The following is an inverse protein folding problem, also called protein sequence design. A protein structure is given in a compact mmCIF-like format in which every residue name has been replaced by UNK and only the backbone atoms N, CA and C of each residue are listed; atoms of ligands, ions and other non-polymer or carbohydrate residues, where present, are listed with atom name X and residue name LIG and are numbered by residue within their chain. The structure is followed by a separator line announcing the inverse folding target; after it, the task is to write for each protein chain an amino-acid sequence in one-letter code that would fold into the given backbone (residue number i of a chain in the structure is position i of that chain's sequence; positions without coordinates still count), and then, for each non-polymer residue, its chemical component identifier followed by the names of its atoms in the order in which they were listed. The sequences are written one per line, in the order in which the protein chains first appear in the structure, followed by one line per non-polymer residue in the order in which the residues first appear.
data_IF_714717026820
#
_entry.id   IF_714717026820
#
_cell.length_a   1.000
_cell.length_b   1.000
_cell.length_c   1.000
_cell.angle_alpha   90.00
_cell.angle_beta   90.00
_cell.angle_gamma   90.00
#
_symmetry.space_group_name_H-M   'P 1'
#
loop_
_entity.id
_entity.type
_entity.pdbx_description
1 polymer ?
#
# COMPACT_ATOMS: atom_id res chain seq x y z
N UNK A 1 -2.90 32.20 17.43
CA UNK A 1 -2.81 31.38 16.21
C UNK A 1 -3.01 29.72 16.23
N UNK A 2 -3.61 29.28 15.48
CA UNK A 2 -4.00 27.44 16.30
C UNK A 2 -3.05 26.92 15.13
N UNK A 3 -1.71 26.92 15.60
CA UNK A 3 -0.54 25.90 15.09
C UNK A 3 -1.06 24.21 14.57
N UNK A 4 -2.17 23.89 15.02
CA UNK A 4 -2.40 22.85 14.24
C UNK A 4 -3.10 23.01 12.97
N UNK A 5 -3.47 23.86 13.18
CA UNK A 5 -3.88 23.89 11.47
C UNK A 5 -2.84 24.28 10.44
N UNK A 6 -1.88 25.13 10.71
CA UNK A 6 -0.22 25.19 9.91
C UNK A 6 -0.15 23.80 10.26
N UNK A 7 0.06 23.24 10.88
CA UNK A 7 0.93 22.10 11.01
C UNK A 7 0.34 21.05 9.91
N UNK A 8 -1.26 20.46 10.38
CA UNK A 8 -2.14 19.57 9.32
C UNK A 8 -2.17 20.01 7.57
N UNK A 9 -1.88 21.31 7.48
CA UNK A 9 -1.54 21.82 6.26
C UNK A 9 -0.39 21.40 5.78
N UNK A 10 0.66 21.73 6.21
CA UNK A 10 2.16 21.50 6.00
C UNK A 10 2.53 19.93 5.60
N UNK A 11 1.87 19.01 6.32
CA UNK A 11 1.97 17.67 6.66
C UNK A 11 1.02 16.98 5.53
N UNK A 12 -0.46 17.01 4.94
CA UNK A 12 -1.02 16.55 4.46
C UNK A 12 -1.50 17.18 3.46
N UNK A 13 -1.83 18.12 3.31
CA UNK A 13 -2.60 19.04 2.38
C UNK A 13 -1.84 19.33 1.24
N UNK A 14 -2.17 19.43 -0.12
CA UNK A 14 -1.39 19.90 -1.46
C UNK A 14 -2.02 21.07 -1.45
N UNK A 15 -1.30 21.94 -2.34
CA UNK A 15 -1.36 23.46 -2.18
C UNK A 15 -2.55 23.70 -2.80
N UNK A 16 -3.49 24.28 -2.28
CA UNK A 16 -5.27 24.88 -2.47
C UNK A 16 -5.98 23.77 -2.39
N UNK A 17 -5.87 22.87 -1.83
CA UNK A 17 -6.82 21.59 -1.60
C UNK A 17 -7.65 22.11 -0.70
N UNK A 18 -9.27 21.90 -1.14
CA UNK A 18 -10.23 22.09 -0.07
C UNK A 18 -10.80 20.71 0.27
N UNK A 19 -11.47 20.85 1.79
CA UNK A 19 -11.92 20.17 2.15
C UNK A 19 -13.50 20.63 2.32
N UNK A 20 -14.07 19.58 3.40
CA UNK A 20 -15.31 19.34 3.31
C UNK A 20 -16.08 19.43 4.79
N UNK A 21 -16.96 20.01 4.51
CA UNK A 21 -17.46 20.05 6.16
C UNK A 21 -18.28 18.44 6.04
N UNK A 22 -18.78 17.62 6.63
CA UNK A 22 -19.52 16.89 7.49
C UNK A 22 -20.14 16.83 8.61
N UNK A 23 -21.78 17.83 8.13
CA UNK A 23 -22.51 18.45 9.53
C UNK A 23 -23.14 17.37 10.02
N UNK A 24 -23.12 16.81 11.37
CA UNK A 24 -24.27 15.86 11.74
C UNK A 24 -25.48 16.38 12.07
N UNK A 25 -26.22 16.32 10.37
CA UNK A 25 -28.05 17.00 10.49
C UNK A 25 -28.41 15.95 11.20
N UNK A 26 -29.62 15.98 11.95
CA UNK A 26 -30.25 14.66 12.63
C UNK A 26 -31.81 14.69 12.07
N UNK A 27 -31.94 15.65 10.94
CA UNK A 27 -32.71 15.36 10.03
C UNK A 27 -32.32 15.40 8.31
N UNK A 28 -32.96 14.46 7.78
CA UNK A 28 -32.55 14.35 6.19
C UNK A 28 -32.02 14.95 5.33
N UNK A 29 -30.62 14.39 5.13
CA UNK A 29 -29.61 15.52 4.29
C UNK A 29 -28.30 15.30 4.46
N UNK A 30 -27.17 14.53 4.73
CA UNK A 30 -26.00 15.47 4.34
C UNK A 30 -25.54 16.88 3.96
N UNK A 31 -25.56 18.22 4.41
CA UNK A 31 -25.29 18.97 3.86
C UNK A 31 -23.88 19.21 3.70
N UNK A 32 -23.17 18.73 2.69
CA UNK A 32 -21.77 18.72 2.26
C UNK A 32 -21.44 20.34 1.69
N UNK A 33 -20.82 21.43 2.62
CA UNK A 33 -20.54 21.72 2.06
C UNK A 33 -19.01 22.10 2.08
N UNK A 34 -18.71 22.53 0.38
CA UNK A 34 -17.61 22.45 -0.12
C UNK A 34 -16.74 23.71 0.43
N UNK A 35 -15.98 23.95 0.99
CA UNK A 35 -15.20 25.10 1.92
C UNK A 35 -14.09 25.34 1.59
N UNK A 36 -13.49 26.20 1.17
CA UNK A 36 -11.77 26.38 1.11
C UNK A 36 -10.50 25.67 1.76
N UNK A 37 -9.94 27.39 2.17
CA UNK A 37 -8.33 26.72 3.02
C UNK A 37 -9.61 26.43 4.18
N UNK A 38 -8.25 25.32 4.89
CA UNK A 38 -8.95 25.03 6.52
C UNK A 38 -8.60 26.29 6.88
N UNK A 39 -9.62 26.69 8.42
CA UNK A 39 -9.25 28.19 8.55
C UNK A 39 -8.97 27.42 10.40
N UNK A 40 -8.63 27.95 11.10
CA UNK A 40 -8.73 27.88 12.76
C UNK A 40 -9.94 28.28 12.84
N UNK A 41 -10.84 28.97 12.48
CA UNK A 41 -12.45 28.71 12.99
C UNK A 41 -12.96 27.62 12.79
N UNK A 42 -12.78 26.71 11.62
CA UNK A 42 -13.35 25.62 10.95
C UNK A 42 -12.91 24.49 12.06
N UNK A 43 -11.44 24.39 12.22
CA UNK A 43 -10.84 23.55 13.18
C UNK A 43 -11.83 23.69 14.70
N UNK A 44 -11.63 24.89 14.96
CA UNK A 44 -12.66 25.50 16.41
C UNK A 44 -14.03 24.60 16.23
N UNK A 45 -14.67 24.73 15.47
CA UNK A 45 -16.01 23.98 15.11
C UNK A 45 -15.77 22.56 15.22
N UNK A 46 -14.91 21.86 14.59
CA UNK A 46 -14.49 20.87 14.51
C UNK A 46 -13.87 20.31 15.79
N UNK A 47 -13.25 21.12 16.86
CA UNK A 47 -13.38 20.94 18.57
C UNK A 47 -14.51 21.45 18.98
N UNK A 48 -15.73 22.02 18.70
CA UNK A 48 -16.82 21.95 19.44
C UNK A 48 -17.91 20.83 19.47
N UNK A 49 -17.58 20.14 18.19
CA UNK A 49 -18.31 18.55 17.68
C UNK A 49 -19.53 19.08 16.75
N UNK A 50 -19.35 20.54 16.67
CA UNK A 50 -20.62 21.40 15.73
C UNK A 50 -20.22 20.31 14.01
N UNK A 51 -18.92 20.26 13.63
CA UNK A 51 -18.64 19.72 11.95
C UNK A 51 -17.49 18.24 12.37
N UNK A 52 -17.57 18.02 11.54
CA UNK A 52 -16.49 16.53 11.16
C UNK A 52 -16.04 17.37 9.71
N UNK A 53 -14.68 17.87 10.11
CA UNK A 53 -14.19 17.97 8.38
C UNK A 53 -13.16 16.97 8.26
N UNK A 54 -13.97 16.68 6.72
CA UNK A 54 -13.26 15.24 5.99
C UNK A 54 -12.39 16.15 4.75
N UNK A 55 -11.29 15.61 4.01
CA UNK A 55 -10.55 16.24 2.99
C UNK A 55 -10.44 14.62 1.78
N UNK A 56 -10.42 15.61 0.94
CA UNK A 56 -10.45 14.11 -0.30
C UNK A 56 -8.53 14.77 -0.55
N UNK A 57 -8.03 13.72 0.27
CA UNK A 57 -6.08 13.59 -0.20
C UNK A 57 -5.95 13.89 -1.60
N UNK A 58 -6.11 13.23 -2.42
CA UNK A 58 -5.82 13.30 -3.79
C UNK A 58 -6.39 14.34 -4.36
N UNK A 59 -5.83 14.91 -5.16
CA UNK A 59 -5.71 16.00 -6.11
C UNK A 59 -6.56 15.32 -8.01
N UNK A 60 -7.12 16.76 -8.66
CA UNK A 60 -7.82 16.29 -9.85
C UNK A 60 -6.00 15.71 -10.58
N UNK A 61 -5.25 16.15 -10.57
CA UNK A 61 -4.29 15.40 -11.71
C UNK A 61 -3.82 13.46 -11.16
N UNK A 62 -4.81 13.02 -10.26
CA UNK A 62 -4.14 11.99 -9.23
C UNK A 62 -3.46 11.65 -9.01
N UNK A 63 -2.68 13.31 -7.58
CA UNK A 63 -1.80 13.15 -7.25
C UNK A 63 -1.75 13.20 -5.72
N UNK A 64 -1.45 12.87 -4.60
CA UNK A 64 -1.09 12.99 -3.15
C UNK A 64 0.04 13.16 -2.52
N UNK A 65 -0.24 14.20 -1.64
CA UNK A 65 0.92 14.20 -0.38
C UNK A 65 0.40 13.49 0.74
N UNK A 66 -0.51 12.55 1.02
CA UNK A 66 -1.05 11.46 2.20
C UNK A 66 -1.07 10.35 2.08
N UNK A 67 -0.62 9.96 2.69
CA UNK A 67 -1.44 8.20 2.66
C UNK A 67 -1.35 7.69 3.74
N UNK A 68 -2.52 6.60 4.05
CA UNK A 68 -2.96 6.22 5.36
C UNK A 68 -3.14 5.12 5.50
N UNK A 69 -3.04 4.28 6.83
CA UNK A 69 -3.50 3.06 6.71
C UNK A 69 -4.28 3.13 8.07
N UNK A 70 -5.79 2.65 8.10
CA UNK A 70 -6.79 2.74 8.94
C UNK A 70 -6.84 1.39 9.46
N UNK A 71 -6.54 0.61 10.63
CA UNK A 71 -7.05 -0.38 11.12
C UNK A 71 -8.07 -0.33 12.21
N UNK A 72 -9.11 -1.54 11.64
CA UNK A 72 -10.65 -1.14 12.06
C UNK A 72 -10.78 -1.98 13.52
N UNK A 73 -9.74 -2.58 14.37
CA UNK A 73 -10.02 -3.17 15.53
C UNK A 73 -8.90 -2.41 16.19
N UNK A 74 -8.94 -2.58 17.30
CA UNK A 74 -8.12 -2.17 18.07
C UNK A 74 -7.05 -3.12 18.87
N UNK A 75 -7.41 -4.16 19.16
CA UNK A 75 -6.82 -5.66 19.33
C UNK A 75 -5.25 -5.53 17.90
N UNK A 76 -5.41 -5.19 17.41
CA UNK A 76 -4.01 -4.86 15.94
C UNK A 76 -3.12 -3.86 16.43
N UNK A 77 -3.12 -3.63 17.32
CA UNK A 77 -1.65 -2.46 18.30
C UNK A 77 -0.60 -2.77 18.12
N UNK A 78 -0.51 -4.12 18.24
CA UNK A 78 1.05 -5.07 18.29
C UNK A 78 1.26 -4.46 16.76
N UNK A 79 0.40 -5.20 15.62
CA UNK A 79 0.69 -4.54 14.17
C UNK A 79 0.90 -2.99 13.63
N UNK A 80 0.09 -2.95 14.52
CA UNK A 80 0.20 -0.98 14.29
C UNK A 80 1.55 -0.74 15.05
N UNK A 81 2.30 -1.14 15.84
CA UNK A 81 3.14 -0.88 16.69
C UNK A 81 4.63 -1.58 16.21
N UNK A 82 4.25 -2.43 15.36
CA UNK A 82 5.36 -3.37 14.65
C UNK A 82 5.47 -2.36 13.00
N UNK A 83 4.42 -1.99 12.35
CA UNK A 83 4.90 -1.14 11.00
C UNK A 83 5.52 -0.04 11.77
N UNK A 84 5.13 0.82 12.69
CA UNK A 84 5.30 1.76 13.55
C UNK A 84 7.14 2.14 13.06
N UNK A 85 7.63 1.06 13.88
CA UNK A 85 9.10 0.79 13.95
C UNK A 85 9.53 0.11 12.81
N UNK A 86 9.30 -0.72 12.29
CA UNK A 86 10.04 -0.95 11.04
C UNK A 86 9.93 -0.15 10.09
N UNK A 87 8.64 0.90 9.68
CA UNK A 87 9.27 2.19 9.00
C UNK A 87 10.19 3.02 9.15
N UNK A 88 10.87 3.16 10.56
CA UNK A 88 11.92 3.71 10.91
C UNK A 88 13.27 3.12 10.81
N UNK A 89 12.90 2.15 11.26
CA UNK A 89 14.07 1.13 11.54
C UNK A 89 14.43 0.11 10.63
N UNK A 90 13.48 -0.11 10.12
CA UNK A 90 14.02 -0.89 8.32
C UNK A 90 14.15 -0.64 7.53
N UNK A 91 13.25 0.58 7.07
CA UNK A 91 12.52 0.89 5.50
C UNK A 91 13.88 2.63 5.57
N UNK A 92 14.16 3.20 6.83
CA UNK A 92 14.75 4.54 6.68
C UNK A 92 13.91 5.47 6.41
N UNK A 93 12.78 5.52 6.46
CA UNK A 93 11.31 6.52 6.42
C UNK A 93 11.38 7.50 7.76
N UNK A 94 11.25 8.44 7.69
CA UNK A 94 10.41 9.32 8.63
C UNK A 94 8.82 8.86 9.34
N UNK A 95 9.61 8.82 10.96
CA UNK A 95 8.20 8.75 11.45
C UNK A 95 6.32 9.16 11.09
N UNK A 96 5.42 8.22 10.88
CA UNK A 96 4.23 8.61 10.46
C UNK A 96 3.71 9.03 11.99
N UNK A 97 2.37 10.12 11.65
CA UNK A 97 1.91 10.24 12.88
C UNK A 97 0.86 9.16 13.11
N UNK A 98 0.55 8.97 14.55
CA UNK A 98 -0.65 7.87 14.39
C UNK A 98 -1.28 8.25 15.59
N UNK A 99 -2.70 8.02 15.33
CA UNK A 99 -3.79 8.78 15.85
C UNK A 99 -4.81 7.45 16.38
N UNK A 100 -5.68 7.66 17.65
CA UNK A 100 -6.77 6.89 17.71
C UNK A 100 -8.27 7.51 16.49
N UNK A 101 -8.93 6.63 16.09
CA UNK A 101 -10.04 7.14 15.32
C UNK A 101 -11.31 7.62 16.03
N UNK A 102 -11.50 7.25 17.22
CA UNK A 102 -13.04 7.65 18.11
C UNK A 102 -13.59 6.58 18.52
N UNK A 103 -13.85 5.34 17.23
CA UNK A 103 -14.77 4.80 17.52
C UNK A 103 -13.83 3.82 17.44
N UNK A 104 -13.04 2.62 16.23
CA UNK A 104 -12.36 1.26 16.49
C UNK A 104 -11.38 1.86 15.74
N UNK A 105 -10.08 1.28 16.48
CA UNK A 105 -8.56 1.20 16.16
C UNK A 105 -7.82 2.26 16.02
N UNK A 106 -6.91 1.73 15.09
CA UNK A 106 -5.73 3.23 14.61
C UNK A 106 -5.90 3.67 13.70
N UNK A 107 -5.12 4.57 13.23
CA UNK A 107 -5.04 5.08 12.12
C UNK A 107 -3.18 5.66 12.21
N UNK A 108 -2.62 5.44 11.09
CA UNK A 108 -1.07 5.84 10.52
C UNK A 108 -1.01 6.69 9.45
N UNK A 109 -0.57 7.97 9.52
CA UNK A 109 -0.56 8.97 8.29
C UNK A 109 1.16 9.04 8.16
N UNK A 110 0.99 9.14 6.70
CA UNK A 110 2.54 9.61 6.32
C UNK A 110 2.16 10.65 5.42
N UNK A 111 3.28 11.85 5.44
CA UNK A 111 3.22 12.59 4.85
C UNK A 111 4.07 12.36 3.85
N UNK A 112 4.18 13.26 3.11
CA UNK A 112 5.12 13.23 1.74
C UNK A 112 5.24 14.21 1.26
N UNK A 113 6.48 13.90 0.81
CA UNK A 113 7.55 15.80 0.55
C UNK A 113 6.66 16.78 -0.49
N UNK A 114 6.64 16.10 -1.77
CA UNK A 114 5.56 16.27 -2.85
C UNK A 114 4.85 15.55 -3.25
N UNK A 115 3.65 15.94 -4.05
CA UNK A 115 2.67 15.08 -4.87
C UNK A 115 2.82 14.08 -5.59
N UNK A 116 2.97 12.74 -5.08
CA UNK A 116 3.21 11.43 -5.77
C UNK A 116 2.05 10.87 -6.44
N UNK A 117 1.74 10.02 -7.75
CA UNK A 117 0.91 9.71 -8.93
C UNK A 117 0.23 8.59 -7.32
N UNK A 118 -1.11 8.40 -7.50
CA UNK A 118 -1.64 7.52 -6.69
C UNK A 118 -1.77 5.90 -7.02
N UNK A 119 -0.87 6.10 -8.22
CA UNK A 119 -0.27 4.51 -9.02
C UNK A 119 0.47 3.81 -7.64
N UNK A 120 1.84 4.92 -7.82
CA UNK A 120 2.60 4.56 -7.04
C UNK A 120 2.09 4.58 -5.63
N UNK A 121 2.00 5.74 -5.07
CA UNK A 121 1.19 5.56 -3.79
C UNK A 121 0.63 4.55 -3.60
N UNK A 122 -0.49 4.04 -4.12
CA UNK A 122 -0.94 2.75 -3.72
C UNK A 122 -0.21 1.43 -3.88
N UNK A 123 0.77 1.32 -4.92
CA UNK A 123 1.58 0.12 -4.89
C UNK A 123 2.54 0.44 -3.16
N UNK A 124 3.09 1.24 -3.06
CA UNK A 124 3.37 1.25 -1.88
C UNK A 124 2.70 0.51 -0.81
N UNK A 125 1.68 1.55 -0.77
CA UNK A 125 0.51 0.91 0.85
C UNK A 125 0.34 -0.25 0.22
N UNK A 126 -0.12 -1.54 -0.39
CA UNK A 126 -0.48 -2.74 -1.04
C UNK A 126 1.43 -3.50 -0.57
N UNK A 127 2.15 -3.21 -1.19
CA UNK A 127 3.39 -3.91 -0.31
C UNK A 127 3.96 -4.13 1.13
N UNK A 128 3.67 -2.21 1.31
CA UNK A 128 3.72 -2.20 3.15
C UNK A 128 2.36 -3.48 3.86
N UNK A 129 1.61 -3.52 3.18
CA UNK A 129 0.07 -4.80 3.64
C UNK A 129 0.87 -5.95 3.24
N UNK A 130 1.55 -6.43 1.94
CA UNK A 130 1.84 -7.64 2.21
C UNK A 130 2.89 -7.97 3.28
N UNK A 131 3.94 -7.01 3.11
CA UNK A 131 5.17 -7.44 4.15
C UNK A 131 4.81 -7.39 5.69
N UNK A 132 4.30 -6.35 6.02
CA UNK A 132 4.06 -6.08 7.56
C UNK A 132 2.94 -6.67 8.06
N UNK A 133 2.20 -6.39 7.15
CA UNK A 133 0.43 -6.88 7.80
C UNK A 133 -0.26 -7.80 6.79
N UNK A 134 0.02 -9.09 6.73
CA UNK A 134 0.03 -9.66 6.09
C UNK A 134 -0.96 -11.38 6.67
N UNK A 135 -0.95 -11.24 8.09
CA UNK A 135 -1.77 -12.16 9.30
C UNK A 135 -3.25 -10.90 9.43
N UNK A 136 -3.58 -9.95 8.64
CA UNK A 136 -4.46 -8.91 9.22
C UNK A 136 -5.32 -9.11 8.11
N UNK A 137 -6.55 -9.55 8.26
CA UNK A 137 -7.67 -9.42 7.04
C UNK A 137 -7.73 -8.14 6.38
N UNK A 138 -8.01 -8.35 4.81
CA UNK A 138 -7.98 -7.20 4.04
C UNK A 138 -9.43 -6.01 4.46
N UNK A 139 -10.23 -6.78 4.70
CA UNK A 139 -11.57 -6.27 5.11
C UNK A 139 -11.38 -5.38 6.68
N UNK A 140 -9.99 -5.49 7.30
CA UNK A 140 -9.83 -5.33 8.64
C UNK A 140 -9.20 -4.09 8.55
N UNK A 141 -8.65 -3.72 7.01
CA UNK A 141 -7.61 -2.48 7.02
C UNK A 141 -8.35 -1.89 6.31
N UNK A 142 -7.73 -0.61 6.09
CA UNK A 142 -8.24 0.10 4.94
C UNK A 142 -6.89 1.42 4.94
N UNK A 143 -6.69 1.26 3.03
CA UNK A 143 -5.80 1.71 2.65
C UNK A 143 -5.85 2.94 1.85
N UNK A 144 -5.49 3.72 2.49
CA UNK A 144 -5.98 5.18 1.28
C UNK A 144 -4.81 6.06 0.55
N UNK A 145 -4.73 6.67 -0.27
CA UNK A 145 -5.91 6.98 -1.01
C UNK A 145 -6.63 4.90 -1.67
N UNK A 146 -7.93 5.28 -1.61
CA UNK A 146 -8.35 3.89 -2.31
C UNK A 146 -8.68 3.92 -4.23
N UNK A 147 -8.98 2.93 -4.54
CA UNK A 147 -8.69 2.89 -6.25
C UNK A 147 -10.16 3.23 -7.28
N UNK A 148 -10.65 3.09 -6.12
CA UNK A 148 -12.54 3.14 -7.09
C UNK A 148 -13.16 4.71 -6.81
N UNK A 149 -12.93 5.40 -5.79
CA UNK A 149 -13.64 5.98 -5.86
C UNK A 149 -13.01 7.44 -4.43
N UNK A 150 -12.87 8.88 -5.09
CA UNK A 150 -12.52 9.79 -3.71
C UNK A 150 -12.84 9.49 -2.66
N UNK A 151 -12.56 8.63 -2.02
CA UNK A 151 -12.85 8.91 -0.42
C UNK A 151 -12.27 9.57 0.65
N UNK A 152 -13.35 10.51 0.92
CA UNK A 152 -12.79 11.17 2.00
C UNK A 152 -12.22 10.90 3.19
N UNK A 153 -10.95 11.63 3.70
CA UNK A 153 -10.39 11.12 5.52
C UNK A 153 -11.00 11.80 6.42
N UNK A 154 -11.43 11.77 6.76
CA UNK A 154 -11.90 12.48 8.57
C UNK A 154 -10.43 12.85 9.38
N UNK A 155 -10.10 14.15 9.42
CA UNK A 155 -8.96 14.50 9.93
C UNK A 155 -9.33 14.96 11.56
N UNK A 156 -8.21 14.43 12.35
CA UNK A 156 -8.09 14.39 13.94
C UNK A 156 -7.34 15.64 13.92
N UNK A 157 -7.69 15.85 15.00
CA UNK A 157 -8.49 15.24 16.26
C UNK A 157 -10.08 15.94 15.93
N UNK A 158 -11.15 15.30 16.05
CA UNK A 158 -12.70 15.33 15.76
C UNK A 158 -13.68 14.69 16.75
N UNK A 159 -14.27 15.08 17.13
CA UNK A 159 -15.11 14.56 18.14
C UNK A 159 -16.21 13.06 17.38
N UNK A 160 -16.29 12.08 17.59
CA UNK A 160 -17.34 10.93 17.15
C UNK A 160 -18.74 10.65 17.76
N UNK A 161 -19.74 11.89 17.33
CA UNK A 161 -20.75 11.44 18.11
C UNK A 161 -21.55 10.07 17.61
N UNK A 162 -20.80 9.04 17.17
CA UNK A 162 -21.52 7.93 17.25
C UNK A 162 -21.20 6.75 18.03
N UNK A 163 -19.91 7.49 18.72
CA UNK A 163 -18.94 6.08 19.86
C UNK A 163 -19.32 7.25 20.75
N UNK A 164 -19.29 8.85 21.07
CA UNK A 164 -19.25 9.75 22.06
C UNK A 164 -17.80 9.83 22.16
N UNK A 165 -16.94 9.47 21.00
CA UNK A 165 -15.66 9.61 22.08
C UNK A 165 -14.43 10.70 21.22
N UNK A 166 -13.35 11.05 21.37
CA UNK A 166 -12.84 12.15 20.64
C UNK A 166 -11.58 10.97 20.07
N UNK A 167 -11.00 11.35 18.32
CA UNK A 167 -10.27 11.27 18.18
C UNK A 167 -8.81 11.66 17.99
N UNK A 168 -7.85 11.33 18.52
CA UNK A 168 -6.80 12.16 18.50
C UNK A 168 -5.48 11.35 18.19
N UNK A 169 -4.33 12.37 17.73
CA UNK A 169 -3.23 11.77 17.65
C UNK A 169 -2.27 11.18 19.04
N UNK A 170 -2.04 10.54 19.56
CA UNK A 170 -1.18 9.88 19.98
C UNK A 170 0.45 9.58 20.08
N UNK A 171 1.40 9.61 21.01
CA UNK A 171 2.25 9.39 21.29
C UNK A 171 2.03 7.60 21.14
N UNK A 172 3.06 6.86 20.51
CA UNK A 172 3.27 5.27 20.08
C UNK A 172 3.28 4.61 21.37
N UNK A 173 4.04 5.01 22.47
CA UNK A 173 3.99 4.60 23.69
C UNK A 173 3.02 4.31 24.60
N UNK A 174 1.86 5.02 24.19
CA UNK A 174 0.44 4.97 24.92
C UNK A 174 -0.38 4.06 24.46
N UNK A 175 -0.02 3.75 22.81
CA UNK A 175 -1.18 3.02 21.98
C UNK A 175 -1.63 2.23 22.87
N UNK A 176 -0.98 0.89 23.52
CA UNK A 176 -1.08 -0.20 24.17
C UNK A 176 -2.54 -0.01 25.28
N UNK A 177 -2.68 1.49 25.93
CA UNK A 177 -4.08 2.06 26.32
C UNK A 177 -5.28 2.49 25.73
N UNK A 178 -5.28 1.99 24.45
CA UNK A 178 -6.85 2.24 23.46
C UNK A 178 -6.85 1.01 22.66
N UNK A 179 -6.59 -0.42 23.42
CA UNK A 179 -6.85 -1.69 23.04
C UNK A 179 -8.09 -2.13 23.17
N UNK A 180 -8.54 -1.13 24.29
CA UNK A 180 -10.21 -1.55 24.37
C UNK A 180 -10.75 -0.85 24.48
N UNK A 181 -10.65 0.54 23.82
CA UNK A 181 -11.33 1.85 24.16
C UNK A 181 -10.45 2.59 23.34
N UNK A 182 -11.03 2.92 22.19
CA UNK A 182 -10.02 3.63 20.94
C UNK A 182 -10.19 5.23 20.58
N UNK A 183 -10.93 5.93 22.11
CA UNK A 183 -10.91 7.07 22.04
C UNK A 183 -10.67 8.06 23.13
N UNK A 184 -10.66 9.16 23.18
CA UNK A 184 -10.46 10.14 24.49
C UNK A 184 -12.00 10.28 25.17
N UNK A 185 -12.79 10.27 26.30
CA UNK A 185 -13.78 10.73 26.85
C UNK A 185 -14.11 12.62 26.72
N UNK A 186 -12.19 13.20 26.98
CA UNK A 186 -12.07 14.41 26.66
C UNK A 186 -11.34 15.23 25.51
N UNK A 187 -11.80 15.90 25.28
CA UNK A 187 -11.36 17.20 23.87
C UNK A 187 -9.91 17.18 24.77
N UNK A 188 -9.16 16.51 23.39
CA UNK A 188 -7.49 16.99 23.12
C UNK A 188 -6.76 18.22 23.66
N UNK A 189 -5.76 18.52 24.07
CA UNK A 189 -5.52 19.54 24.18
C UNK A 189 -4.74 19.80 22.12
N UNK A 190 -5.14 21.42 21.91
CA UNK A 190 -4.75 21.28 20.58
C UNK A 190 -3.19 21.71 20.60
N UNK A 191 -2.63 22.54 21.76
CA UNK A 191 -1.24 23.11 21.67
C UNK A 191 -0.21 21.39 22.04
N UNK A 192 -0.81 20.62 21.97
CA UNK A 192 0.16 19.21 22.59
C UNK A 192 0.04 18.18 21.24
N UNK A 193 -1.57 18.61 20.58
CA UNK A 193 -1.48 18.05 18.76
C UNK A 193 -0.38 18.41 18.28
N UNK A 194 -0.47 19.68 18.30
CA UNK A 194 -0.20 21.06 17.21
C UNK A 194 1.85 20.40 17.25
N UNK A 195 2.30 20.00 18.68
CA UNK A 195 3.53 20.11 18.86
C UNK A 195 4.15 19.01 18.77
N UNK A 196 3.59 17.53 19.27
CA UNK A 196 3.32 16.41 18.58
C UNK A 196 3.55 16.31 16.88
N UNK A 197 2.85 16.90 16.30
CA UNK A 197 2.77 16.75 14.57
C UNK A 197 3.96 17.83 14.09
N UNK A 198 4.40 18.48 14.96
CA UNK A 198 5.31 19.92 14.06
C UNK A 198 6.83 19.04 14.45
N UNK A 199 7.08 18.01 15.09
CA UNK A 199 8.23 17.23 14.84
C UNK A 199 8.19 16.04 13.83
N UNK A 200 7.01 15.97 13.24
CA UNK A 200 7.03 14.88 12.17
C UNK A 200 7.30 15.82 10.87
N UNK A 201 8.33 14.89 10.18
CA UNK A 201 9.02 15.25 8.86
C UNK A 201 8.25 14.62 7.80
N UNK A 202 8.03 15.50 6.40
CA UNK A 202 7.62 14.66 5.81
C UNK A 202 8.78 13.52 4.72
N UNK A 203 8.42 12.28 4.44
CA UNK A 203 8.95 11.62 3.32
C UNK A 203 9.44 12.02 2.13
N UNK A 204 10.32 12.29 2.01
CA UNK A 204 11.61 12.97 0.39
C UNK A 204 10.92 11.91 -0.87
N UNK A 205 10.98 12.34 -1.99
CA UNK A 205 10.54 11.81 -3.02
C UNK A 205 11.61 10.52 -3.36
N UNK A 206 12.75 11.03 -2.97
CA UNK A 206 13.97 9.77 -3.15
C UNK A 206 13.70 8.82 -2.07
N UNK A 207 13.25 8.77 -1.12
CA UNK A 207 13.15 7.97 -0.33
C UNK A 207 12.11 7.22 -0.20
N UNK A 208 10.77 7.64 -0.76
CA UNK A 208 9.73 7.22 -1.31
C UNK A 208 10.05 6.06 -2.29
N UNK A 209 10.58 6.57 -3.31
CA UNK A 209 11.35 6.00 -4.79
C UNK A 209 12.16 4.30 -4.28
N UNK A 210 12.84 4.85 -3.22
CA UNK A 210 14.09 3.66 -2.85
C UNK A 210 13.15 2.60 -1.99
N UNK A 211 12.33 2.87 -1.31
CA UNK A 211 11.49 1.86 -0.47
C UNK A 211 10.61 1.25 -1.28
N UNK A 212 10.05 1.98 -1.99
CA UNK A 212 9.07 1.34 -3.24
C UNK A 212 9.64 0.18 -4.00
N UNK A 213 10.61 0.36 -5.00
CA UNK A 213 11.28 -0.25 -5.48
C UNK A 213 12.01 -1.81 -4.49
N UNK A 214 12.37 -1.34 -3.24
CA UNK A 214 12.62 -2.56 -2.65
C UNK A 214 11.74 -3.41 -1.91
N UNK A 215 10.67 -2.77 -1.78
CA UNK A 215 9.52 -3.49 -1.14
C UNK A 215 8.65 -4.30 -2.72
N UNK A 216 8.73 -3.87 -4.02
CA UNK A 216 8.18 -4.70 -4.96
C UNK A 216 9.21 -5.66 -5.21
N UNK A 217 10.84 -5.94 -4.71
CA UNK A 217 12.04 -7.05 -5.43
C UNK A 217 11.32 -7.77 -4.30
N UNK A 218 10.80 -7.28 -3.08
CA UNK A 218 10.53 -8.16 -2.24
C UNK A 218 9.61 -9.51 -2.49
N UNK A 219 8.13 -8.45 -2.87
CA UNK A 219 7.06 -9.21 -3.64
C UNK A 219 7.12 -9.25 -4.43
N UNK A 220 8.31 -9.43 -5.84
CA UNK A 220 8.26 -10.14 -6.87
C UNK A 220 9.01 -11.28 -6.78
N UNK A 221 8.22 -12.29 -6.86
CA UNK A 221 8.67 -13.44 -7.24
C UNK A 221 9.26 -13.86 -8.09
N UNK A 222 10.86 -14.45 -7.81
CA UNK A 222 11.42 -14.06 -8.95
C UNK A 222 11.57 -14.93 -10.56
N UNK A 223 10.82 -14.10 -11.70
CA UNK A 223 10.29 -14.95 -12.67
C UNK A 223 9.61 -13.68 -13.43
N UNK A 224 9.51 -12.69 -13.61
CA UNK A 224 8.92 -12.07 -14.44
C UNK A 224 9.19 -10.30 -14.00
N UNK A 225 10.43 -10.30 -14.80
CA UNK A 225 10.90 -8.92 -15.78
C UNK A 225 12.30 -9.10 -16.48
N UNK A 226 12.49 -9.91 -16.89
CA UNK A 226 14.02 -9.37 -17.59
C UNK A 226 13.95 -9.79 -19.13
N UNK A 227 12.81 -9.49 -20.17
CA UNK A 227 12.65 -9.73 -21.12
C UNK A 227 11.94 -8.13 -21.80
N UNK A 228 12.90 -6.93 -21.72
CA UNK A 228 12.66 -5.89 -22.77
C UNK A 228 13.33 -4.47 -22.78
N UNK A 229 14.94 -5.25 -23.40
CA UNK A 229 15.78 -4.60 -23.80
C UNK A 229 15.98 -5.16 -25.54
N UNK A 230 15.20 -5.05 -26.33
CA UNK A 230 15.87 -5.66 -27.49
C UNK A 230 15.88 -4.62 -28.48
N UNK A 231 16.61 -4.32 -29.20
CA UNK A 231 17.67 -3.55 -30.28
C UNK A 231 18.83 -3.07 -30.04
N UNK A 232 20.07 -3.58 -30.91
CA UNK A 232 20.46 -4.41 -31.74
C UNK A 232 21.68 -4.13 -32.08
N UNK A 233 22.57 -5.73 -31.90
CA UNK A 233 23.45 -5.17 -33.06
C UNK A 233 24.46 -7.04 -32.55
N UNK A 234 24.15 -7.72 -33.79
CA UNK A 234 25.07 -8.72 -33.86
C UNK A 234 26.48 -9.50 -33.40
N UNK A 235 26.05 -10.65 -32.75
CA UNK A 235 27.27 -11.45 -33.28
C UNK A 235 27.93 -12.47 -32.23
N UNK A 236 28.62 -13.78 -32.56
CA UNK A 236 27.99 -15.05 -31.91
C UNK A 236 29.32 -15.30 -31.00
N UNK A 237 29.19 -16.07 -29.59
CA UNK A 237 30.37 -16.72 -28.97
C UNK A 237 29.65 -17.72 -28.01
N UNK A 238 30.31 -18.80 -27.95
CA UNK A 238 30.25 -20.30 -26.96
C UNK A 238 29.38 -20.31 -26.32
N UNK A 239 28.38 -21.48 -26.69
CA UNK A 239 28.49 -22.51 -25.70
C UNK A 239 29.02 -22.71 -24.27
N UNK A 240 27.90 -22.96 -23.33
CA UNK A 240 28.17 -23.52 -22.15
C UNK A 240 26.77 -24.40 -21.51
N UNK A 241 26.70 -25.58 -21.99
CA UNK A 241 25.82 -26.47 -20.81
C UNK A 241 24.14 -25.79 -20.32
N UNK A 242 23.50 -25.61 -21.02
CA UNK A 242 22.09 -25.32 -19.63
C UNK A 242 21.42 -27.14 -20.72
N UNK A 243 21.25 -27.88 -19.60
CA UNK A 243 19.85 -29.33 -19.76
C UNK A 243 18.87 -28.00 -19.63
N UNK A 244 18.32 -29.03 -21.16
CA UNK A 244 16.45 -28.62 -21.28
C UNK A 244 15.78 -28.90 -20.14
N UNK A 245 15.40 -27.71 -19.29
CA UNK A 245 14.50 -27.78 -18.44
C UNK A 245 12.87 -28.22 -19.16
N UNK A 246 12.00 -28.83 -18.32
CA UNK A 246 10.64 -29.04 -19.38
C UNK A 246 9.64 -27.74 -19.62
N UNK A 247 9.90 -26.67 -19.30
CA UNK A 247 9.19 -25.39 -20.15
C UNK A 247 10.02 -25.08 -21.79
N UNK A 248 11.35 -24.93 -21.67
CA UNK A 248 12.07 -25.08 -22.91
C UNK A 248 11.91 -26.06 -23.85
N UNK A 249 11.46 -27.28 -23.23
CA UNK A 249 10.90 -28.35 -24.52
C UNK A 249 9.64 -27.70 -25.00
N UNK A 250 8.93 -26.84 -24.82
CA UNK A 250 7.94 -26.06 -25.53
C UNK A 250 7.86 -25.85 -26.25
N UNK A 251 8.82 -24.71 -26.30
CA UNK A 251 9.03 -23.71 -27.29
C UNK A 251 10.38 -23.40 -28.55
N UNK A 252 10.92 -24.29 -28.59
CA UNK A 252 11.79 -24.33 -29.10
C UNK A 252 11.75 -25.33 -30.56
N UNK A 253 10.83 -26.53 -30.65
CA UNK A 253 10.68 -27.40 -31.43
C UNK A 253 9.69 -27.21 -32.41
N UNK A 254 10.30 -26.73 -33.98
CA UNK A 254 9.22 -27.03 -35.08
C UNK A 254 8.60 -28.26 -35.34
N UNK A 255 9.26 -29.03 -34.48
CA UNK A 255 8.97 -30.40 -35.71
C UNK A 255 8.85 -31.48 -34.46
N UNK A 256 7.36 -32.22 -34.58
CA UNK A 256 7.03 -32.85 -33.58
C UNK A 256 7.85 -34.03 -32.92
N UNK A 257 8.75 -34.87 -33.76
CA UNK A 257 9.39 -35.73 -33.57
C UNK A 257 10.29 -35.47 -32.29
N UNK A 258 11.45 -34.37 -32.97
CA UNK A 258 12.50 -33.70 -32.02
C UNK A 258 11.82 -33.47 -30.91
N UNK A 259 10.89 -33.15 -30.72
CA UNK A 259 10.15 -32.29 -29.09
C UNK A 259 10.08 -34.07 -28.49
N UNK A 260 8.87 -34.97 -28.84
CA UNK A 260 9.44 -36.38 -28.56
C UNK A 260 10.30 -36.83 -27.84
N UNK A 261 11.47 -36.65 -28.99
CA UNK A 261 13.01 -37.15 -28.31
C UNK A 261 13.74 -36.02 -27.05
N UNK A 262 13.33 -35.04 -27.48
CA UNK A 262 13.70 -33.86 -26.57
C UNK A 262 13.26 -34.08 -24.66
N UNK A 263 11.81 -34.72 -24.86
CA UNK A 263 10.92 -34.89 -23.53
C UNK A 263 11.49 -36.21 -23.08
N UNK A 264 11.48 -37.39 -24.25
CA UNK A 264 12.27 -39.32 -23.56
C UNK A 264 13.62 -38.84 -23.20
N UNK A 265 14.56 -38.17 -23.38
CA UNK A 265 15.92 -37.93 -22.97
C UNK A 265 16.10 -37.19 -21.62
N UNK A 266 14.79 -36.12 -21.41
CA UNK A 266 15.05 -35.27 -20.56
C UNK A 266 14.83 -35.63 -18.94
N UNK A 267 15.86 -35.63 -18.20
CA UNK A 267 16.05 -35.79 -16.43
C UNK A 267 14.25 -35.15 -15.82
N UNK A 268 14.22 -33.82 -16.47
CA UNK A 268 13.10 -33.17 -15.88
C UNK A 268 11.76 -33.82 -15.65
N UNK A 269 11.81 -34.55 -16.92
CA UNK A 269 10.37 -35.19 -17.39
C UNK A 269 9.87 -36.39 -16.67
N UNK A 270 8.96 -36.54 -16.34
CA UNK A 270 7.98 -37.69 -15.09
C UNK A 270 8.52 -39.04 -16.32
N UNK A 271 8.75 -40.37 -15.48
CA UNK A 271 8.68 -41.92 -16.23
C UNK A 271 8.24 -41.63 -17.19
N UNK A 272 6.89 -41.49 -16.81
CA UNK A 272 5.57 -42.14 -17.79
C UNK A 272 5.45 -40.90 -18.54
N UNK A 273 5.55 -39.57 -18.77
CA UNK A 273 5.96 -39.13 -20.22
C UNK A 273 7.15 -39.18 -20.77
N UNK A 274 7.94 -39.94 -20.08
CA UNK A 274 9.36 -40.80 -21.31
C UNK A 274 8.91 -41.57 -21.44
N UNK A 275 8.02 -42.47 -21.42
CA UNK A 275 7.71 -44.06 -21.16
C UNK A 275 6.43 -43.62 -22.75
N UNK A 276 5.66 -42.54 -22.86
CA UNK A 276 4.50 -41.95 -23.89
C UNK A 276 5.17 -41.67 -24.91
N UNK A 277 6.18 -40.83 -24.60
CA UNK A 277 7.31 -40.42 -25.89
C UNK A 277 8.12 -41.16 -26.34
N UNK A 278 8.21 -41.91 -25.79
CA UNK A 278 9.17 -43.48 -26.74
C UNK A 278 8.12 -44.22 -27.48
N UNK A 279 6.83 -44.46 -27.00
CA UNK A 279 5.84 -45.55 -27.72
C UNK A 279 5.56 -44.10 -28.69
N UNK A 280 5.55 -43.29 -28.11
CA UNK A 280 4.57 -42.62 -29.93
C UNK A 280 5.46 -42.49 -31.42
N UNK A 281 7.50 -42.58 -30.23
CA UNK A 281 8.18 -42.30 -31.50
C UNK A 281 8.42 -44.02 -32.18
N UNK A 282 7.82 -45.09 -31.99
CA UNK A 282 8.05 -46.13 -32.56
C UNK A 282 7.46 -45.95 -33.88
N UNK A 283 7.14 -45.88 -34.04
CA UNK A 283 6.92 -45.63 -35.80
C UNK A 283 8.06 -44.97 -36.58
N UNK A 284 8.59 -44.16 -36.12
CA UNK A 284 9.69 -43.16 -36.56
C UNK A 284 11.09 -44.01 -36.59
N UNK A 285 11.39 -45.11 -35.70
CA UNK A 285 12.40 -45.99 -35.14
C UNK A 285 12.29 -47.48 -36.16
N UNK A 286 11.43 -47.65 -36.87
CA UNK A 286 11.19 -48.59 -37.55
C UNK A 286 10.96 -48.34 -38.81
N UNK A 287 12.19 -47.75 -39.84
CA UNK A 287 12.40 -47.81 -40.75
C UNK A 287 14.16 -48.63 -40.92
N UNK A 288 13.24 -50.19 -41.35
CA UNK A 288 14.29 -50.88 -41.62
C UNK A 288 13.48 -51.28 -42.90
N UNK A 289 13.92 -50.41 -44.11
CA UNK A 289 13.37 -51.29 -45.29
C UNK A 289 14.67 -52.48 -45.77
N UNK A 290 13.74 -53.64 -46.46
CA UNK A 290 14.35 -54.60 -47.32
C UNK A 290 13.65 -56.10 -46.84
N UNK A 291 12.92 -56.54 -48.02
CA UNK A 291 13.36 -57.69 -49.15
C UNK A 291 14.36 -58.66 -48.19
#
# INVERSE_FOLDING_TARGET
MNNLSSTLQRLYFLDKQAWHSQQADTDDRPKQTTAGALTPTIVEKCLTGEIRIAFNPVASNATTRAMFIHFKKPGDWEQVGNLYQAVQLELDLPAPALSISGQKGFQLWFSLAAPVPLAQTRSFLNALRQKYLADIPSAALELLPAADQPTAVTLVPAFDTTSGKWSAFIDPSLGSMFITESGLEMAPNMDRQAAMLAGLKSIEVADFERVLHHLQTLTATPGASAQTSRQSTSQPGADTGQEPSMRDIGNNFNDPKSFLLAVMNAPSASTEQRIQAAKALLPYFSCVPSE
#
